data_IF_961161384990
#
_entry.id   IF_961161384990
#
_cell.length_a   1.000
_cell.length_b   1.000
_cell.length_c   1.000
_cell.angle_alpha   90.00
_cell.angle_beta   90.00
_cell.angle_gamma   90.00
#
_symmetry.space_group_name_H-M   'P 1'
#
loop_
_entity.id
_entity.type
_entity.pdbx_description
1 polymer ?
#
# COMPACT_ATOMS: atom_id res chain seq x y z
N UNK A 1 9.24 20.50 32.77
CA UNK A 1 9.93 19.69 32.00
C UNK A 1 9.42 19.83 30.48
N UNK A 2 10.10 19.36 29.82
CA UNK A 2 10.62 19.76 28.48
C UNK A 2 9.33 18.60 27.70
N UNK A 3 8.78 19.54 26.64
CA UNK A 3 7.71 18.93 25.74
C UNK A 3 7.86 17.63 24.73
N UNK A 4 6.87 16.83 24.87
CA UNK A 4 6.82 15.73 23.88
C UNK A 4 7.21 16.19 22.39
N UNK A 5 8.74 15.36 22.18
CA UNK A 5 8.91 15.69 20.48
C UNK A 5 8.59 13.57 20.25
N UNK A 6 7.50 13.41 19.58
CA UNK A 6 7.07 12.32 19.05
C UNK A 6 5.92 12.57 18.18
N UNK A 7 6.22 14.00 17.26
CA UNK A 7 5.37 14.12 15.97
C UNK A 7 6.16 13.37 15.05
N UNK A 8 5.82 11.83 14.52
CA UNK A 8 5.46 11.72 13.51
C UNK A 8 4.16 12.09 12.82
N UNK A 9 4.21 13.39 12.46
CA UNK A 9 2.96 13.67 11.72
C UNK A 9 2.96 12.55 10.79
N UNK A 10 1.45 11.83 10.46
CA UNK A 10 1.18 11.22 9.59
C UNK A 10 1.19 11.69 8.28
N UNK A 11 2.59 10.48 7.88
CA UNK A 11 2.98 10.71 6.53
C UNK A 11 2.31 10.71 5.36
N UNK A 12 0.86 9.49 5.37
CA UNK A 12 0.21 9.66 4.24
C UNK A 12 -0.56 10.41 4.37
N UNK A 13 -1.06 11.07 3.09
CA UNK A 13 -2.15 12.21 2.68
C UNK A 13 -3.20 11.37 2.57
N UNK A 14 -2.81 10.16 1.62
CA UNK A 14 -4.09 9.63 1.02
C UNK A 14 -3.56 7.71 0.92
N UNK A 15 -4.29 6.90 1.25
CA UNK A 15 -4.21 5.47 0.33
C UNK A 15 -5.46 5.33 -0.63
N UNK A 16 -5.32 4.57 -1.75
CA UNK A 16 -6.38 4.15 -2.81
C UNK A 16 -5.99 3.15 -3.04
N UNK A 17 -7.12 2.15 -3.21
CA UNK A 17 -7.27 0.53 -3.59
C UNK A 17 -8.15 1.00 -5.00
N UNK A 18 -7.18 0.25 -6.01
CA UNK A 18 -8.36 -0.16 -7.46
C UNK A 18 -8.12 -1.37 -7.68
N UNK A 19 -9.58 -2.46 -7.64
CA UNK A 19 -9.53 -3.34 -7.77
C UNK A 19 -9.34 -3.73 -9.33
N UNK A 20 -8.88 -4.74 -9.83
CA UNK A 20 -8.60 -4.89 -11.78
C UNK A 20 -9.03 -5.94 -11.72
N UNK A 21 -10.00 -6.38 -12.39
CA UNK A 21 -10.33 -8.52 -12.72
C UNK A 21 -9.45 -8.19 -13.91
N UNK A 22 -8.73 -9.39 -14.14
CA UNK A 22 -7.71 -9.19 -15.52
C UNK A 22 -8.19 -10.86 -16.03
N UNK A 23 -8.70 -11.78 -15.94
CA UNK A 23 -9.55 -12.75 -16.20
C UNK A 23 -10.38 -13.21 -15.48
N UNK A 24 -11.64 -14.20 -16.16
CA UNK A 24 -12.65 -14.90 -15.71
C UNK A 24 -12.94 -16.08 -16.52
N UNK A 25 -12.57 -17.09 -15.94
CA UNK A 25 -12.75 -18.58 -16.29
C UNK A 25 -13.83 -18.93 -15.75
N UNK A 26 -14.94 -18.99 -16.76
CA UNK A 26 -15.62 -19.63 -16.40
C UNK A 26 -16.30 -21.07 -16.04
N UNK A 27 -15.41 -21.77 -16.99
CA UNK A 27 -15.07 -23.07 -16.71
C UNK A 27 -14.49 -23.78 -15.23
N UNK A 28 -13.83 -23.12 -14.78
CA UNK A 28 -13.18 -23.46 -13.80
C UNK A 28 -13.43 -22.50 -12.68
N UNK A 29 -14.66 -21.79 -12.72
CA UNK A 29 -15.48 -20.46 -11.83
C UNK A 29 -14.28 -20.25 -10.91
N UNK A 30 -13.30 -19.38 -12.24
CA UNK A 30 -12.19 -18.88 -11.50
C UNK A 30 -11.90 -17.34 -11.61
N UNK A 31 -11.70 -16.50 -10.98
CA UNK A 31 -11.49 -14.88 -11.44
C UNK A 31 -9.86 -15.03 -10.60
N UNK A 32 -9.56 -14.14 -11.61
CA UNK A 32 -7.90 -13.52 -11.41
C UNK A 32 -8.62 -11.84 -11.23
N UNK A 33 -7.47 -11.75 -10.13
CA UNK A 33 -7.68 -9.80 -9.32
C UNK A 33 -6.34 -9.46 -9.75
N UNK A 34 -6.04 -8.14 -9.65
CA UNK A 34 -5.24 -7.44 -9.26
C UNK A 34 -5.89 -6.61 -8.04
N UNK A 35 -5.15 -6.34 -6.68
CA UNK A 35 -5.97 -5.58 -6.34
C UNK A 35 -4.37 -4.56 -6.15
N UNK A 36 -4.46 -2.94 -6.84
CA UNK A 36 -3.52 -1.74 -6.76
C UNK A 36 -3.75 -0.51 -5.58
N UNK A 37 -2.85 -0.65 -4.75
CA UNK A 37 -2.56 0.48 -3.21
C UNK A 37 -1.64 0.86 -4.43
N UNK A 38 -2.00 2.95 -3.72
CA UNK A 38 -1.31 3.77 -4.45
C UNK A 38 -1.22 4.50 -2.71
N UNK A 39 -0.14 4.72 -2.10
CA UNK A 39 -0.12 5.78 -1.11
C UNK A 39 0.71 7.00 -1.22
N UNK A 40 0.11 8.15 -0.91
CA UNK A 40 0.73 9.47 -1.58
C UNK A 40 0.53 9.91 -0.01
N UNK A 41 1.99 10.72 0.04
CA UNK A 41 2.53 11.24 1.51
C UNK A 41 1.92 13.01 1.11
N UNK A 42 2.55 13.62 2.54
CA UNK A 42 1.85 14.70 2.24
C UNK A 42 3.59 15.57 1.41
N UNK A 43 4.51 15.12 1.58
CA UNK A 43 5.91 15.91 0.50
C UNK A 43 5.90 15.01 -0.58
N UNK A 44 4.49 14.84 -1.33
CA UNK A 44 4.51 14.79 -2.69
C UNK A 44 4.56 13.18 -3.19
N UNK A 45 5.52 12.54 -2.26
CA UNK A 45 5.94 11.35 -2.46
C UNK A 45 4.61 10.55 -2.57
N UNK A 46 4.58 9.15 -4.02
CA UNK A 46 3.64 8.54 -3.89
C UNK A 46 4.28 6.93 -4.29
N UNK A 47 3.98 5.85 -3.65
CA UNK A 47 4.54 4.69 -4.19
C UNK A 47 3.10 3.74 -4.69
N UNK A 48 3.28 2.71 -5.47
CA UNK A 48 2.25 1.71 -5.84
C UNK A 48 2.53 0.51 -5.24
N UNK A 49 1.72 -0.58 -4.57
CA UNK A 49 2.29 -2.03 -4.40
C UNK A 49 1.07 -2.23 -4.80
N UNK A 50 1.15 -3.85 -5.52
CA UNK A 50 -0.07 -4.43 -6.03
C UNK A 50 0.04 -5.86 -5.55
N UNK A 51 -0.94 -7.02 -6.09
CA UNK A 51 -1.13 -8.13 -5.13
C UNK A 51 -1.87 -8.77 -6.41
N UNK A 52 -1.99 -9.79 -7.13
CA UNK A 52 -2.38 -10.61 -7.87
C UNK A 52 -2.85 -11.64 -7.08
N UNK A 53 -4.53 -11.87 -6.94
CA UNK A 53 -4.65 -13.88 -6.53
C UNK A 53 -5.85 -14.12 -7.46
N UNK A 54 -5.75 -15.12 -7.63
CA UNK A 54 -7.04 -15.95 -8.43
C UNK A 54 -7.75 -16.35 -7.37
N UNK A 55 -9.01 -16.47 -7.54
CA UNK A 55 -10.47 -16.82 -6.33
C UNK A 55 -10.90 -17.99 -7.38
N UNK A 56 -10.87 -19.06 -6.57
CA UNK A 56 -12.01 -20.28 -7.11
C UNK A 56 -13.03 -20.15 -6.54
N UNK A 57 -14.65 -20.97 -7.34
CA UNK A 57 -15.58 -21.39 -6.60
C UNK A 57 -16.29 -19.94 -6.15
N UNK A 58 -15.95 -18.95 -6.45
CA UNK A 58 -17.09 -17.61 -5.68
C UNK A 58 -18.78 -18.07 -6.28
N UNK A 59 -19.41 -18.78 -4.96
CA UNK A 59 -20.55 -19.11 -4.67
C UNK A 59 -21.26 -18.22 -4.04
N UNK A 60 -21.09 -17.53 -3.00
CA UNK A 60 -21.49 -16.46 -2.23
C UNK A 60 -21.13 -15.18 -2.44
N UNK A 61 -21.71 -13.90 -2.27
CA UNK A 61 -21.23 -12.28 -2.26
C UNK A 61 -20.25 -12.27 -0.97
N UNK A 62 -20.53 -12.92 -0.03
CA UNK A 62 -19.38 -12.59 1.65
C UNK A 62 -18.26 -13.42 1.33
N UNK A 63 -18.29 -14.64 0.50
CA UNK A 63 -16.74 -14.99 0.38
C UNK A 63 -15.88 -13.57 -0.83
N UNK A 64 -16.19 -12.71 -1.56
CA UNK A 64 -15.87 -11.61 -2.05
C UNK A 64 -16.00 -10.60 -0.94
N UNK A 65 -15.81 -10.34 0.18
CA UNK A 65 -15.60 -9.33 1.19
C UNK A 65 -14.81 -9.60 1.59
N UNK A 66 -14.87 -10.92 2.45
CA UNK A 66 -13.57 -11.72 3.21
C UNK A 66 -12.34 -11.74 1.97
N UNK A 67 -12.45 -11.81 1.14
CA UNK A 67 -11.17 -11.71 -0.08
C UNK A 67 -10.91 -10.44 -0.41
N UNK A 68 -11.86 -9.61 0.00
CA UNK A 68 -11.21 -8.38 -0.30
C UNK A 68 -11.20 -7.83 0.49
N UNK A 69 -10.77 -7.63 1.54
CA UNK A 69 -10.00 -7.00 3.31
C UNK A 69 -8.88 -7.85 2.61
N UNK A 70 -8.89 -8.98 2.81
CA UNK A 70 -7.65 -9.86 2.47
C UNK A 70 -6.48 -9.49 1.59
N UNK A 71 -6.76 -9.39 0.41
CA UNK A 71 -6.35 -8.61 -0.62
C UNK A 71 -5.84 -7.02 -0.49
N UNK A 72 -6.60 -6.09 -0.33
CA UNK A 72 -6.43 -5.09 0.41
C UNK A 72 -5.05 -4.64 1.19
N UNK A 73 -4.96 -6.06 2.08
CA UNK A 73 -4.05 -5.78 3.31
C UNK A 73 -3.00 -6.30 2.67
N UNK A 74 -3.02 -7.26 1.72
CA UNK A 74 -1.23 -7.76 1.41
C UNK A 74 -0.96 -6.55 0.33
N UNK A 75 -1.83 -6.14 -0.87
CA UNK A 75 -1.84 -4.66 -1.85
C UNK A 75 -1.28 -3.46 -0.81
N UNK A 76 -1.56 -3.01 0.57
CA UNK A 76 -0.95 -2.34 1.14
C UNK A 76 0.01 -2.20 2.20
N UNK A 77 0.11 -3.78 2.46
CA UNK A 77 1.91 -4.08 3.11
C UNK A 77 2.54 -3.99 1.93
N UNK A 78 2.64 -4.29 0.72
CA UNK A 78 3.53 -3.85 -0.18
C UNK A 78 3.88 -2.66 -0.57
N UNK A 79 2.52 -1.71 -0.52
CA UNK A 79 2.43 -0.15 -0.58
C UNK A 79 3.45 0.52 0.69
N UNK A 80 3.91 0.26 1.88
CA UNK A 80 4.08 0.55 2.85
C UNK A 80 5.70 0.34 2.73
N UNK A 81 6.37 -0.95 2.54
CA UNK A 81 7.52 -1.39 2.24
C UNK A 81 7.88 -1.01 1.36
N UNK A 82 7.13 -0.59 -0.06
CA UNK A 82 7.93 0.37 -0.99
C UNK A 82 7.99 1.64 -0.49
N UNK A 83 7.46 1.81 -0.08
CA UNK A 83 7.17 3.11 1.01
C UNK A 83 8.22 3.48 1.51
N UNK A 84 8.77 2.61 2.67
CA UNK A 84 9.49 2.98 3.56
C UNK A 84 10.80 2.79 3.23
N UNK A 85 11.22 2.12 2.05
CA UNK A 85 12.36 1.81 1.41
C UNK A 85 12.50 3.34 0.67
N UNK A 86 11.62 3.82 -0.13
CA UNK A 86 11.47 4.86 -0.71
C UNK A 86 11.84 6.06 0.23
N UNK A 87 11.62 6.19 1.20
CA UNK A 87 11.63 6.98 2.69
C UNK A 87 13.13 6.76 3.06
N UNK A 88 13.70 5.49 2.86
CA UNK A 88 15.01 5.24 3.55
C UNK A 88 15.85 5.97 2.40
N UNK A 89 15.58 5.74 1.25
CA UNK A 89 16.56 6.32 0.22
C UNK A 89 16.37 7.52 -0.27
N UNK A 90 15.23 8.23 0.07
CA UNK A 90 15.39 9.48 -0.07
C UNK A 90 15.96 10.37 0.78
N UNK A 91 15.73 9.64 2.06
CA UNK A 91 17.11 9.56 2.82
C UNK A 91 16.86 10.18 4.82
N UNK A 92 17.79 9.94 5.10
CA UNK A 92 19.39 10.37 5.04
C UNK A 92 19.53 11.50 4.02
N UNK A 93 18.46 12.43 4.16
CA UNK A 93 19.09 13.83 3.40
C UNK A 93 18.17 14.83 4.33
N UNK A 94 17.54 14.22 5.81
CA UNK A 94 17.03 15.36 6.73
C UNK A 94 18.80 15.12 7.90
N UNK A 95 19.36 13.87 7.22
CA UNK A 95 21.24 13.80 8.37
C UNK A 95 21.71 15.15 7.47
N UNK A 96 21.88 14.99 6.38
CA UNK A 96 23.09 15.96 5.69
C UNK A 96 22.49 17.46 5.54
N UNK A 97 21.93 17.98 6.03
CA UNK A 97 21.57 19.34 6.16
C UNK A 97 21.76 19.84 7.41
N UNK A 98 21.83 19.26 8.33
CA UNK A 98 22.26 19.62 9.80
C UNK A 98 23.70 19.09 10.40
N UNK A 99 24.54 18.79 9.65
CA UNK A 99 26.00 18.02 9.53
C UNK A 99 26.63 18.90 8.42
N UNK A 100 26.17 20.11 7.86
CA UNK A 100 27.20 21.22 6.65
C UNK A 100 26.97 22.35 8.09
N UNK A 101 25.81 22.85 9.12
CA UNK A 101 25.86 23.87 9.71
C UNK A 101 26.85 23.88 11.36
N UNK A 102 27.91 23.51 11.11
CA UNK A 102 28.75 23.63 11.62
C UNK A 102 29.93 25.05 11.66
#
# INVERSE_FOLDING_TARGET
>A
MMQATNGVECLIKTVQYQWNELLSDKDKQAIIFRVVCVISTYSGICVEGSHIFTVHNISHTEDKNALALTSESAAYNNAIQCLTAAMAFSGQVVSMKKANVE
#
